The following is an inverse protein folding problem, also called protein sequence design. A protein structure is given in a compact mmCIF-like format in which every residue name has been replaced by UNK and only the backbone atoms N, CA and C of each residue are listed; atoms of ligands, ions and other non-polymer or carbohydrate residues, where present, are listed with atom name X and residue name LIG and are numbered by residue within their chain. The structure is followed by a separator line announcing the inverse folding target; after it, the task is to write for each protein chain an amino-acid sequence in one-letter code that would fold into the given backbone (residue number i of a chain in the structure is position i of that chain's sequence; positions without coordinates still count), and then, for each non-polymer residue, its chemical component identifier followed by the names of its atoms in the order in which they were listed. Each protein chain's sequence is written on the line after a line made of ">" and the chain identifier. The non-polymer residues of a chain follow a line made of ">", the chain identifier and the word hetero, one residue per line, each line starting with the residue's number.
data_IF_011279997499
#
_entry.id   IF_011279997499
#
_cell.length_a   1.000
_cell.length_b   1.000
_cell.length_c   1.000
_cell.angle_alpha   90.00
_cell.angle_beta   90.00
_cell.angle_gamma   90.00
#
_symmetry.space_group_name_H-M   'P 1'
#
loop_
_entity.id
_entity.type
_entity.pdbx_description
1 polymer ?
#
# COMPACT_ATOMS: atom_id res chain seq x y z
N UNK A 1 9.14 -9.15 1.41
CA UNK A 1 7.75 -9.53 0.68
C UNK A 1 7.23 -11.39 0.09
N UNK A 2 7.80 -12.25 -0.15
CA UNK A 2 7.49 -13.11 -0.15
C UNK A 2 7.12 -14.29 1.13
N UNK A 3 7.56 -13.91 2.32
CA UNK A 3 6.67 -14.22 3.48
C UNK A 3 5.37 -13.86 3.60
N UNK A 4 5.18 -12.31 3.48
CA UNK A 4 4.19 -11.98 3.56
C UNK A 4 2.63 -12.46 2.79
N UNK A 5 3.51 -12.87 1.44
CA UNK A 5 2.66 -13.45 0.76
C UNK A 5 2.06 -14.82 0.87
N UNK A 6 2.88 -15.75 2.00
CA UNK A 6 2.78 -16.53 2.12
C UNK A 6 2.01 -17.01 3.45
N UNK A 7 2.38 -15.91 4.12
CA UNK A 7 1.84 -15.87 5.48
C UNK A 7 0.23 -15.41 5.28
N UNK A 8 -0.38 -14.32 4.44
CA UNK A 8 -1.82 -13.95 4.11
C UNK A 8 -2.56 -14.87 3.17
N UNK A 9 -1.54 -15.65 2.32
CA UNK A 9 -2.16 -16.95 1.91
C UNK A 9 -2.73 -18.10 3.02
N UNK A 10 -2.05 -18.38 3.62
CA UNK A 10 -1.88 -19.28 4.51
C UNK A 10 -3.26 -18.73 5.59
N UNK A 11 -3.04 -16.80 6.09
CA UNK A 11 -4.45 -16.63 6.98
C UNK A 11 -5.56 -16.92 6.39
N UNK A 12 -5.61 -16.72 4.57
CA UNK A 12 -7.13 -16.66 4.35
C UNK A 12 -7.44 -18.23 4.19
N UNK A 13 -7.06 -19.22 3.84
CA UNK A 13 -6.65 -20.62 3.57
C UNK A 13 -7.29 -21.44 5.23
N UNK A 14 -6.50 -20.53 5.94
CA UNK A 14 -6.57 -20.91 7.39
C UNK A 14 -8.35 -20.87 8.18
N UNK A 15 -8.84 -19.48 7.91
CA UNK A 15 -9.75 -18.92 8.03
C UNK A 15 -11.33 -19.71 7.60
N UNK A 16 -11.12 -20.79 6.47
CA UNK A 16 -12.04 -21.61 6.06
C UNK A 16 -12.19 -22.80 6.93
N UNK A 17 -11.06 -23.06 7.90
CA UNK A 17 -11.18 -23.93 8.90
C UNK A 17 -11.68 -23.88 9.93
N UNK A 18 -11.34 -22.37 10.35
CA UNK A 18 -11.28 -21.91 11.68
C UNK A 18 -12.81 -21.77 12.44
N UNK A 19 -13.96 -21.60 11.58
CA UNK A 19 -15.27 -21.05 11.94
C UNK A 19 -16.10 -23.10 11.48
N UNK A 20 -17.00 -22.99 12.06
CA UNK A 20 -17.51 -24.46 12.12
C UNK A 20 -18.67 -24.07 12.91
N UNK A 21 -20.11 -25.17 12.98
CA UNK A 21 -21.38 -25.25 13.51
C UNK A 21 -21.23 -24.66 14.94
N UNK A 22 -20.18 -25.45 15.78
CA UNK A 22 -19.69 -25.03 16.71
C UNK A 22 -19.67 -23.54 17.55
N UNK A 23 -18.63 -23.29 16.79
CA UNK A 23 -18.58 -21.72 16.90
C UNK A 23 -19.10 -20.51 16.34
N UNK A 24 -19.60 -20.81 15.34
CA UNK A 24 -20.57 -19.79 14.28
C UNK A 24 -21.19 -18.45 14.97
N UNK A 25 -21.87 -19.09 16.18
CA UNK A 25 -22.89 -18.37 17.11
C UNK A 25 -21.43 -17.20 18.01
N UNK A 26 -20.16 -17.52 17.92
CA UNK A 26 -19.43 -16.64 18.75
C UNK A 26 -18.15 -15.49 17.42
N UNK A 27 -18.23 -16.61 17.04
CA UNK A 27 -17.23 -16.27 16.05
C UNK A 27 -17.36 -15.36 14.23
N UNK A 28 -18.35 -15.69 13.84
CA UNK A 28 -19.04 -15.45 12.80
C UNK A 28 -20.20 -13.93 13.04
N UNK A 29 -19.57 -12.94 12.47
CA UNK A 29 -19.87 -11.88 12.36
C UNK A 29 -21.54 -11.87 11.50
N UNK A 30 -22.86 -10.85 12.29
CA UNK A 30 -23.12 -10.96 12.07
C UNK A 30 -24.47 -12.19 12.14
N UNK A 31 -24.44 -13.82 12.14
CA UNK A 31 -24.60 -14.63 12.65
C UNK A 31 -24.87 -14.40 14.64
N UNK A 32 -23.64 -14.20 14.94
CA UNK A 32 -23.57 -13.72 16.20
C UNK A 32 -24.60 -12.74 16.79
N UNK A 33 -24.79 -12.05 16.15
CA UNK A 33 -26.03 -10.69 16.29
C UNK A 33 -27.50 -11.24 16.16
N UNK A 34 -27.85 -12.49 15.35
CA UNK A 34 -29.25 -12.73 15.35
C UNK A 34 -29.70 -13.18 16.63
N UNK A 35 -30.97 -12.70 16.49
CA UNK A 35 -32.22 -13.74 17.86
C UNK A 35 -32.03 -14.95 17.45
N UNK A 36 -32.35 -15.80 18.43
CA UNK A 36 -32.16 -17.33 18.14
C UNK A 36 -33.55 -17.93 17.30
N UNK A 37 -34.23 -17.24 16.89
CA UNK A 37 -35.65 -17.01 15.94
C UNK A 37 -34.93 -17.04 14.53
N UNK A 38 -33.97 -15.94 14.86
CA UNK A 38 -33.05 -15.42 13.49
C UNK A 38 -32.79 -16.72 12.65
N UNK A 39 -31.26 -17.08 13.47
CA UNK A 39 -30.30 -18.37 13.63
C UNK A 39 -30.89 -19.54 13.29
N UNK A 40 -31.98 -20.22 13.54
CA UNK A 40 -33.20 -20.83 13.42
C UNK A 40 -33.03 -21.05 11.87
N UNK A 41 -33.80 -20.04 11.07
CA UNK A 41 -33.72 -19.47 9.86
C UNK A 41 -32.48 -19.74 8.95
N UNK A 42 -31.61 -19.32 9.47
CA UNK A 42 -30.45 -18.79 8.59
C UNK A 42 -30.04 -20.27 8.23
N UNK A 43 -29.44 -20.55 7.46
CA UNK A 43 -28.79 -21.79 6.30
C UNK A 43 -27.70 -21.75 6.90
N UNK A 44 -27.28 -22.02 8.03
CA UNK A 44 -25.65 -21.83 8.34
C UNK A 44 -24.99 -23.33 7.69
N UNK A 45 -25.07 -24.24 7.87
CA UNK A 45 -24.21 -25.48 7.01
C UNK A 45 -24.14 -24.85 5.74
N UNK A 46 -24.84 -24.32 4.90
CA UNK A 46 -24.26 -24.14 3.46
C UNK A 46 -24.01 -23.00 3.44
N UNK A 47 -24.04 -22.14 4.44
CA UNK A 47 -23.30 -20.92 4.39
C UNK A 47 -21.91 -21.35 4.46
N UNK A 48 -21.52 -21.95 5.38
CA UNK A 48 -20.19 -22.56 6.04
C UNK A 48 -19.71 -23.42 4.90
N UNK A 49 -20.33 -24.18 4.61
CA UNK A 49 -19.41 -24.42 3.25
C UNK A 49 -18.77 -23.50 1.97
N UNK A 50 -20.45 -22.76 1.48
CA UNK A 50 -19.40 -21.63 0.92
C UNK A 50 -18.68 -20.54 1.22
N UNK A 51 -18.39 -20.67 2.80
CA UNK A 51 -17.14 -19.88 3.34
C UNK A 51 -16.12 -20.45 3.39
N UNK A 52 -16.48 -21.64 3.03
CA UNK A 52 -14.99 -22.73 3.48
C UNK A 52 -14.32 -22.53 2.27
N UNK A 53 -15.24 -23.41 1.05
CA UNK A 53 -15.13 -23.51 -0.14
C UNK A 53 -14.41 -21.97 -0.71
N UNK A 54 -15.14 -20.97 -0.85
CA UNK A 54 -14.20 -19.46 -0.93
C UNK A 54 -12.64 -19.55 -0.73
N UNK A 55 -12.75 -19.61 1.24
CA UNK A 55 -11.53 -19.27 1.86
C UNK A 55 -9.92 -20.00 1.08
N UNK A 56 -10.28 -21.46 0.86
CA UNK A 56 -9.75 -22.49 0.56
C UNK A 56 -9.48 -22.18 -0.77
N UNK A 57 -10.28 -22.04 -2.06
CA UNK A 57 -9.90 -21.17 -3.24
C UNK A 57 -8.83 -20.06 -2.94
N UNK A 58 -8.98 -18.83 -2.57
CA UNK A 58 -8.75 -17.85 -2.36
C UNK A 58 -7.63 -17.79 -1.41
N UNK A 59 -7.53 -18.50 -0.25
CA UNK A 59 -5.96 -17.82 -0.39
C UNK A 59 -4.84 -19.03 -1.24
N UNK A 60 -5.61 -20.21 -2.02
CA UNK A 60 -4.38 -20.48 -2.92
C UNK A 60 -4.22 -19.44 -3.82
N UNK A 61 -5.53 -19.21 -4.11
CA UNK A 61 -4.94 -18.63 -5.62
C UNK A 61 -4.71 -17.06 -5.21
N UNK A 62 -4.74 -16.39 -4.35
CA UNK A 62 -3.97 -15.68 -3.52
C UNK A 62 -2.09 -15.35 -3.15
N UNK A 63 -1.96 -16.83 -2.99
CA UNK A 63 -0.34 -17.04 -3.03
C UNK A 63 0.40 -17.01 -4.46
N UNK A 64 -0.75 -18.47 -5.09
CA UNK A 64 -0.03 -18.47 -6.32
C UNK A 64 -0.22 -17.08 -7.47
N UNK A 65 -1.01 -16.10 -7.52
CA UNK A 65 -0.81 -14.87 -8.26
C UNK A 65 -0.02 -14.12 -7.44
N UNK A 66 0.18 -13.84 -6.07
CA UNK A 66 1.16 -13.41 -5.41
C UNK A 66 2.82 -13.25 -5.79
N UNK A 67 2.76 -14.66 -5.86
CA UNK A 67 4.01 -15.33 -6.23
C UNK A 67 4.47 -15.32 -7.58
N UNK A 68 3.58 -15.18 -8.70
CA UNK A 68 3.56 -14.59 -10.08
C UNK A 68 4.42 -13.24 -10.32
N UNK A 69 3.66 -12.37 -9.58
CA UNK A 69 3.71 -11.07 -9.51
C UNK A 69 4.85 -10.98 -8.50
N UNK A 70 5.46 -11.50 -7.60
CA UNK A 70 6.76 -11.43 -6.82
C UNK A 70 7.52 -11.47 -7.84
N UNK A 71 7.71 -12.33 -8.44
CA UNK A 71 8.90 -12.56 -9.69
C UNK A 71 8.92 -12.28 -11.04
N UNK A 72 7.79 -11.14 -11.60
CA UNK A 72 7.63 -11.14 -12.91
C UNK A 72 7.88 -9.41 -12.34
N UNK A 73 6.40 -8.66 -11.52
CA UNK A 73 5.77 -7.17 -11.90
C UNK A 73 5.83 -6.83 -9.98
N UNK A 74 6.87 -5.70 -9.70
CA UNK A 74 6.49 -5.95 -8.45
C UNK A 74 5.42 -4.57 -7.92
N UNK A 75 5.27 -3.72 -9.14
CA UNK A 75 3.67 -3.12 -9.30
C UNK A 75 2.30 -3.77 -9.33
N UNK A 76 2.51 -4.84 -9.89
CA UNK A 76 1.05 -5.83 -9.83
C UNK A 76 1.09 -6.65 -8.72
N UNK A 77 2.10 -6.79 -8.03
CA UNK A 77 2.16 -7.00 -6.35
C UNK A 77 1.41 -6.38 -5.71
N UNK A 78 2.04 -4.89 -5.97
CA UNK A 78 1.00 -3.79 -4.90
C UNK A 78 -0.19 -3.76 -4.87
N UNK A 79 -0.86 -4.09 -6.03
CA UNK A 79 -2.19 -4.00 -6.63
C UNK A 79 -3.02 -5.35 -6.00
N UNK A 80 -2.24 -5.89 -6.42
CA UNK A 80 -2.86 -7.94 -6.14
C UNK A 80 -2.70 -7.71 -4.54
N UNK A 81 -2.44 -7.22 -3.50
CA UNK A 81 -1.71 -6.95 -1.98
C UNK A 81 -3.37 -6.07 -1.78
N UNK A 82 -3.15 -5.45 -2.70
CA UNK A 82 -3.99 -3.66 -1.61
C UNK A 82 -5.40 -4.50 -1.64
N UNK A 83 -5.59 -4.54 -3.41
CA UNK A 83 -6.95 -4.74 -4.12
C UNK A 83 -7.76 -6.44 -4.45
N UNK A 84 -6.96 -7.12 -4.30
CA UNK A 84 -7.21 -8.48 -4.48
C UNK A 84 -8.41 -9.05 -3.35
N UNK A 85 -7.88 -8.89 -2.45
CA UNK A 85 -8.77 -9.12 -1.42
C UNK A 85 -10.13 -8.20 -1.16
N UNK A 86 -10.31 -7.39 -1.16
CA UNK A 86 -11.01 -6.22 -1.25
C UNK A 86 -12.69 -6.81 -2.71
N UNK A 87 -12.12 -7.15 -3.67
CA UNK A 87 -12.63 -8.04 -5.00
C UNK A 87 -13.00 -9.40 -4.51
N UNK A 88 -12.19 -10.07 -3.85
CA UNK A 88 -12.86 -11.37 -3.25
C UNK A 88 -13.66 -11.53 -2.36
N UNK A 89 -13.82 -10.63 -1.28
CA UNK A 89 -14.75 -10.37 -0.25
C UNK A 89 -16.47 -9.62 -1.09
N UNK A 90 -16.34 -8.92 -1.46
CA UNK A 90 -17.28 -8.27 -2.33
C UNK A 90 -17.43 -9.69 -3.53
N UNK A 91 -17.22 -10.22 -4.40
CA UNK A 91 -17.42 -11.77 -4.43
C UNK A 91 -18.40 -12.55 -4.05
N UNK A 92 -17.63 -13.08 -2.42
CA UNK A 92 -18.09 -13.59 -1.66
C UNK A 92 -19.33 -13.18 -0.60
N UNK A 93 -19.73 -11.64 -0.88
CA UNK A 93 -20.59 -11.14 -0.59
C UNK A 93 -21.93 -11.30 -1.58
N UNK A 94 -21.51 -11.37 -2.67
CA UNK A 94 -22.04 -11.98 -3.56
C UNK A 94 -22.95 -13.28 -4.12
N UNK A 95 -21.88 -13.90 -3.98
CA UNK A 95 -22.56 -15.41 -3.53
C UNK A 95 -23.05 -16.53 -2.49
N UNK A 96 -23.31 -15.34 -1.39
CA UNK A 96 -23.91 -15.17 -0.22
C UNK A 96 -24.80 -14.78 -0.16
N UNK A 97 -25.32 -13.90 -1.04
CA UNK A 97 -26.35 -13.04 -1.24
C UNK A 97 -27.87 -13.61 -0.51
N UNK A 98 -27.77 -14.85 -1.10
CA UNK A 98 -29.19 -15.47 -1.25
C UNK A 98 -29.74 -16.19 0.28
N UNK A 99 -28.67 -16.37 1.12
CA UNK A 99 -28.52 -16.83 1.85
C UNK A 99 -28.97 -15.56 2.78
N UNK A 100 -28.34 -14.97 3.16
CA UNK A 100 -28.46 -13.67 3.82
C UNK A 100 -29.98 -13.05 3.40
N UNK A 101 -29.61 -12.65 2.66
CA UNK A 101 -31.48 -12.19 2.49
C UNK A 101 -32.78 -13.06 3.34
N UNK A 102 -32.49 -14.11 3.40
CA UNK A 102 -33.24 -14.83 4.14
C UNK A 102 -34.00 -14.75 5.37
N UNK A 103 -33.43 -14.01 5.98
CA UNK A 103 -33.39 -12.90 7.21
C UNK A 103 -33.24 -11.86 7.37
N UNK A 104 -34.39 -11.59 8.15
CA UNK A 104 -34.71 -9.62 8.16
C UNK A 104 -33.48 -8.93 8.17
N UNK A 105 -32.61 -9.06 9.34
CA UNK A 105 -32.13 -8.57 10.47
C UNK A 105 -30.84 -8.36 9.19
N UNK A 106 -30.43 -9.48 8.62
CA UNK A 106 -29.10 -9.34 7.76
C UNK A 106 -29.73 -8.63 6.42
N UNK A 107 -30.65 -8.53 5.68
CA UNK A 107 -30.23 -7.34 4.44
C UNK A 107 -30.20 -6.06 5.08
N UNK A 108 -29.75 -5.92 6.03
CA UNK A 108 -29.43 -4.19 6.00
C UNK A 108 -28.02 -4.71 6.03
N UNK A 109 -27.00 -5.13 7.12
CA UNK A 109 -26.34 -5.94 7.59
C UNK A 109 -25.54 -6.64 6.31
N UNK A 110 -26.07 -6.84 5.13
CA UNK A 110 -25.44 -7.02 4.19
C UNK A 110 -25.32 -5.83 2.85
N UNK A 111 -26.15 -5.23 3.01
CA UNK A 111 -26.29 -3.25 2.55
C UNK A 111 -24.53 -3.01 3.23
N UNK A 112 -24.84 -2.73 3.82
CA UNK A 112 -23.79 -2.38 5.13
C UNK A 112 -22.20 -2.80 4.78
N UNK A 113 -22.16 -4.12 4.37
CA UNK A 113 -20.62 -4.72 4.19
C UNK A 113 -20.64 -4.49 2.55
N UNK A 114 -21.90 -4.58 1.99
CA UNK A 114 -21.51 -4.32 0.30
C UNK A 114 -20.53 -2.70 0.20
N UNK A 115 -21.33 -1.80 1.33
CA UNK A 115 -21.21 -0.22 0.96
C UNK A 115 -19.67 -0.50 1.89
N UNK A 116 -19.17 -0.85 2.82
CA UNK A 116 -17.85 -0.38 3.58
C UNK A 116 -16.72 -1.48 2.30
N UNK A 117 -17.50 -2.45 1.83
CA UNK A 117 -16.48 -3.35 0.43
C UNK A 117 -16.47 -1.96 -0.58
N UNK A 118 -16.79 -1.86 -1.10
CA UNK A 118 -16.95 -0.35 -2.31
C UNK A 118 -16.23 0.81 -1.89
N UNK A 119 -16.82 1.45 -0.75
CA UNK A 119 -15.70 2.37 -0.09
C UNK A 119 -14.56 2.54 0.10
N UNK A 120 -14.45 0.89 0.57
CA UNK A 120 -12.88 0.81 0.61
C UNK A 120 -12.15 0.68 -0.30
N UNK A 121 -12.29 -0.39 -1.45
CA UNK A 121 -11.96 -0.43 -2.26
C UNK A 121 -11.76 1.05 -3.67
N UNK A 122 -12.85 2.49 -3.38
CA UNK A 122 -12.68 3.54 -3.77
C UNK A 122 -11.33 4.13 -3.01
N UNK A 123 -11.69 4.04 -1.47
CA UNK A 123 -10.34 4.77 -0.85
C UNK A 123 -8.97 4.29 -0.94
N UNK A 124 -8.81 2.84 -1.65
CA UNK A 124 -7.80 1.77 -1.89
C UNK A 124 -6.98 2.35 -3.08
N UNK A 125 -7.79 2.59 -4.32
CA UNK A 125 -8.06 2.88 -5.18
C UNK A 125 -7.31 4.88 -5.29
N UNK A 126 -7.91 5.45 -4.91
CA UNK A 126 -7.81 6.45 -4.66
C UNK A 126 -6.35 6.73 -3.70
N UNK A 127 -5.76 5.70 -3.05
CA UNK A 127 -4.77 6.35 -2.10
C UNK A 127 -3.35 5.65 -3.48
N UNK A 128 -3.54 4.28 -4.18
CA UNK A 128 -2.75 4.39 -4.99
C UNK A 128 -2.47 5.66 -5.92
N UNK A 129 -3.91 5.88 -6.64
CA UNK A 129 -3.57 7.13 -7.48
C UNK A 129 -2.52 8.48 -6.54
N UNK A 130 -3.33 8.64 -5.80
CA UNK A 130 -2.39 9.19 -5.18
C UNK A 130 -0.67 9.43 -4.76
N UNK A 131 -0.79 8.29 -4.64
CA UNK A 131 0.83 7.69 -4.54
C UNK A 131 1.41 7.79 -5.51
N UNK A 132 1.16 7.42 -6.36
CA UNK A 132 1.73 7.65 -8.05
C UNK A 132 1.96 8.55 -8.71
N UNK A 133 1.11 9.58 -8.09
CA UNK A 133 1.00 11.04 -8.63
C UNK A 133 2.84 12.18 -8.44
N UNK A 134 3.45 12.22 -9.68
CA UNK A 134 4.78 12.41 -9.90
C UNK A 134 4.98 13.53 -9.19
N UNK A 135 6.49 13.82 -8.78
CA UNK A 135 7.01 14.69 -8.31
C UNK A 135 7.76 15.55 -9.36
N UNK A 136 7.33 17.30 -9.02
CA UNK A 136 8.46 18.07 -9.62
C UNK A 136 9.19 18.81 -8.48
N UNK A 137 10.16 19.35 -9.25
CA UNK A 137 11.23 20.49 -8.60
C UNK A 137 11.12 21.40 -9.47
N UNK A 138 11.25 22.63 -8.37
CA UNK A 138 11.50 23.08 -9.13
C UNK A 138 11.92 24.68 -7.86
N UNK A 139 13.05 25.43 -8.39
CA UNK A 139 14.06 26.31 -8.03
C UNK A 139 13.43 27.47 -7.86
N UNK A 140 12.59 27.96 -6.47
CA UNK A 140 12.12 29.25 -6.82
C UNK A 140 13.13 30.32 -5.91
N UNK A 141 13.87 31.06 -6.74
CA UNK A 141 14.75 31.90 -5.37
C UNK A 141 15.63 31.29 -4.65
N UNK A 142 15.49 31.71 -3.30
CA UNK A 142 16.42 30.61 -2.36
C UNK A 142 15.73 29.19 -1.90
N UNK A 143 14.60 28.70 -2.89
CA UNK A 143 14.01 27.51 -2.03
C UNK A 143 13.49 26.93 -2.83
N UNK A 144 14.31 25.34 -2.77
CA UNK A 144 14.12 24.04 -3.56
C UNK A 144 12.95 23.90 -3.09
N UNK A 145 12.24 23.95 -4.04
CA UNK A 145 10.68 23.06 -3.91
C UNK A 145 10.31 21.98 -4.55
N UNK A 146 10.03 20.81 -3.80
CA UNK A 146 10.10 19.67 -3.96
C UNK A 146 8.24 18.89 -4.24
N UNK A 147 7.19 19.16 -5.06
CA UNK A 147 5.92 19.32 -5.22
C UNK A 147 5.52 17.08 -5.02
N UNK A 148 4.93 17.00 -4.54
CA UNK A 148 4.23 15.71 -5.06
C UNK A 148 3.78 14.92 -3.42
N UNK A 149 3.48 13.86 -3.67
CA UNK A 149 3.51 13.18 -2.26
C UNK A 149 5.18 12.77 -1.55
N UNK A 150 4.86 13.09 -0.37
CA UNK A 150 6.32 13.59 0.53
C UNK A 150 7.01 14.57 -0.03
N UNK A 151 6.67 15.68 -0.83
CA UNK A 151 7.07 16.73 -1.32
C UNK A 151 7.76 17.70 0.05
N UNK A 152 8.49 18.26 -0.15
CA UNK A 152 9.59 19.60 0.40
C UNK A 152 9.79 21.03 0.33
N UNK A 153 9.33 22.08 1.17
CA UNK A 153 10.40 23.12 0.55
C UNK A 153 11.66 22.97 0.96
N UNK A 154 12.32 23.36 0.64
CA UNK A 154 13.82 22.77 1.15
C UNK A 154 14.78 24.66 0.72
N UNK A 155 14.74 25.70 1.96
CA UNK A 155 15.77 26.50 1.46
C UNK A 155 17.39 26.27 1.15
N UNK A 156 17.68 26.91 0.45
CA UNK A 156 19.50 26.75 0.08
C UNK A 156 20.51 26.72 0.78
N UNK A 157 19.84 27.79 2.41
CA UNK A 157 20.70 27.68 3.31
C UNK A 157 20.72 27.01 4.57
N UNK A 158 19.50 25.94 4.67
CA UNK A 158 19.73 24.86 4.91
C UNK A 158 20.50 23.51 4.22
N UNK A 159 20.81 24.03 3.17
CA UNK A 159 21.62 22.56 2.61
C UNK A 159 22.80 22.97 2.70
N UNK A 160 23.62 21.41 2.90
CA UNK A 160 25.53 21.46 3.70
C UNK A 160 26.26 20.31 2.56
N UNK A 161 25.35 19.60 1.78
CA UNK A 161 26.25 19.28 0.57
C UNK A 161 25.56 18.75 -0.40
N UNK A 162 25.61 18.18 -1.33
CA UNK A 162 25.36 17.97 -2.84
C UNK A 162 26.16 17.31 -3.70
N UNK A 163 25.73 15.79 -4.05
CA UNK A 163 26.08 15.12 -4.79
C UNK A 163 25.33 14.24 -5.84
N UNK A 164 25.88 13.60 -6.70
CA UNK A 164 25.06 12.12 -7.64
C UNK A 164 25.94 10.92 -7.03
N UNK A 165 24.58 9.95 -6.36
CA UNK A 165 25.16 8.93 -6.64
C UNK A 165 24.86 7.62 -7.20
N UNK A 166 24.91 6.25 -7.69
CA UNK A 166 24.70 6.05 -8.59
C UNK A 166 24.20 4.60 -8.30
N UNK A 167 23.90 4.68 -6.53
CA UNK A 167 23.18 3.44 -6.11
C UNK A 167 22.41 4.44 -4.58
N UNK A 168 21.43 3.81 -4.51
CA UNK A 168 20.82 3.79 -2.96
C UNK A 168 21.63 3.25 -1.61
N UNK A 169 21.61 4.20 -0.51
CA UNK A 169 21.97 3.95 0.56
C UNK A 169 21.17 2.51 1.31
N UNK A 170 22.36 1.36 1.83
CA UNK A 170 21.19 0.20 2.56
C UNK A 170 20.15 0.38 3.14
N UNK A 171 18.84 0.22 2.70
CA UNK A 171 17.73 0.62 3.33
C UNK A 171 17.44 -0.67 4.03
N UNK A 172 17.44 -0.89 5.43
CA UNK A 172 16.75 -1.70 6.40
C UNK A 172 15.36 -1.76 6.74
N UNK A 173 15.13 -0.46 6.53
CA UNK A 173 13.45 -0.15 7.10
C UNK A 173 12.44 0.85 6.66
N UNK A 174 11.46 0.88 6.14
CA UNK A 174 10.59 1.85 6.14
C UNK A 174 9.67 2.52 7.07
N UNK A 175 10.43 3.48 7.66
CA UNK A 175 9.71 4.16 8.66
C UNK A 175 8.13 4.47 8.13
N UNK A 176 8.00 5.67 7.53
CA UNK A 176 6.51 5.88 7.27
C UNK A 176 6.80 6.43 5.13
N UNK A 177 6.15 6.05 5.04
CA UNK A 177 6.03 6.53 3.37
C UNK A 177 5.65 5.50 2.15
N UNK A 178 5.75 5.31 0.76
CA UNK A 178 5.17 5.03 -0.01
C UNK A 178 6.30 3.79 -0.99
N UNK A 179 6.28 2.60 -1.38
CA UNK A 179 6.79 2.10 -2.14
C UNK A 179 6.25 0.88 -3.22
N UNK A 180 5.65 1.34 -4.11
CA UNK A 180 5.73 0.35 -5.48
C UNK A 180 6.64 0.18 -6.16
N UNK A 181 7.03 -1.29 -6.49
CA UNK A 181 7.74 -1.57 -7.58
C UNK A 181 9.45 -0.79 -7.64
N UNK A 182 9.06 0.43 -8.60
CA UNK A 182 10.07 1.13 -8.99
C UNK A 182 10.08 2.81 -8.07
N UNK A 183 8.78 2.75 -7.36
CA UNK A 183 8.66 4.31 -6.39
C UNK A 183 8.94 3.90 -5.54
N UNK A 184 9.61 4.89 -4.84
CA UNK A 184 9.89 5.02 -3.56
C UNK A 184 9.65 6.42 -2.76
N UNK A 185 9.12 6.68 -2.10
CA UNK A 185 8.92 8.00 -1.71
C UNK A 185 8.48 7.95 -0.02
N UNK A 186 9.05 9.07 0.93
CA UNK A 186 9.39 8.86 2.23
C UNK A 186 9.98 8.83 2.83
N UNK A 187 10.20 8.46 4.32
CA UNK A 187 11.05 8.35 5.14
C UNK A 187 11.56 6.84 5.50
N UNK A 188 12.83 6.36 5.13
CA UNK A 188 13.62 5.38 5.12
C UNK A 188 14.78 5.62 6.03
N UNK A 189 14.97 4.39 6.75
CA UNK A 189 15.79 4.09 7.83
C UNK A 189 16.95 3.15 6.98
N UNK A 190 18.52 3.35 6.91
CA UNK A 190 19.69 2.94 6.64
C UNK A 190 20.63 2.59 7.77
N UNK A 191 21.88 2.02 7.77
CA UNK A 191 22.74 1.67 8.52
C UNK A 191 23.13 3.24 9.19
N UNK A 192 23.43 4.66 8.30
CA UNK A 192 23.95 5.87 8.69
C UNK A 192 23.31 6.62 9.24
N UNK A 193 21.30 6.14 9.53
CA UNK A 193 20.52 6.97 9.84
C UNK A 193 19.16 7.05 8.93
N UNK A 194 18.46 7.80 9.02
CA UNK A 194 17.40 7.69 8.24
C UNK A 194 16.99 8.57 7.08
N UNK A 195 16.42 8.82 5.61
CA UNK A 195 16.66 9.48 4.48
C UNK A 195 15.40 9.83 4.22
N UNK A 196 14.85 10.74 3.86
CA UNK A 196 13.82 11.14 2.52
C UNK A 196 14.11 10.73 1.05
N UNK A 197 13.29 9.98 0.76
CA UNK A 197 13.40 9.47 -0.70
C UNK A 197 12.47 10.15 -1.18
N UNK A 198 12.67 10.01 -2.35
CA UNK A 198 11.78 10.36 -3.52
C UNK A 198 12.14 10.07 -4.89
N UNK A 199 11.51 8.94 -5.20
CA UNK A 199 12.10 8.26 -6.30
C UNK A 199 10.95 8.11 -6.78
N UNK A 200 10.36 8.43 -8.08
CA UNK A 200 9.72 7.99 -9.04
C UNK A 200 9.88 7.09 -10.42
N UNK A 201 10.97 6.43 -10.83
CA UNK A 201 11.55 5.60 -11.62
C UNK A 201 12.48 4.69 -11.33
N UNK A 202 12.81 4.20 -11.94
CA UNK A 202 14.22 2.94 -12.02
C UNK A 202 15.21 4.07 -11.93
N UNK A 203 15.98 4.25 -11.16
CA UNK A 203 17.11 5.12 -11.10
C UNK A 203 18.68 4.31 -11.78
N UNK A 204 19.58 5.25 -13.04
CA UNK A 204 20.39 5.16 -12.96
C UNK A 204 21.19 5.84 -12.11
N UNK A 205 21.20 7.23 -11.67
CA UNK A 205 21.79 8.51 -10.95
C UNK A 205 20.18 8.72 -9.94
N UNK A 206 20.98 9.10 -8.66
CA UNK A 206 20.15 10.30 -7.88
C UNK A 206 21.36 10.65 -7.14
N UNK A 207 20.45 12.05 -6.99
CA UNK A 207 20.64 13.44 -6.49
C UNK A 207 20.45 13.30 -5.14
N UNK A 208 21.68 13.39 -4.26
CA UNK A 208 21.96 13.45 -3.11
C UNK A 208 21.79 14.67 -2.70
N UNK A 209 20.73 15.40 -1.56
CA UNK A 209 21.17 16.49 -1.04
C UNK A 209 21.49 16.50 0.41
N UNK A 210 22.18 16.79 1.32
CA UNK A 210 22.63 16.64 2.48
C UNK A 210 22.06 18.08 2.76
N UNK A 211 21.44 18.02 4.51
CA UNK A 211 20.74 19.37 5.24
C UNK A 211 21.33 19.60 6.53
N UNK A 212 21.14 20.48 6.90
CA UNK A 212 21.81 21.07 7.86
C UNK A 212 20.53 20.51 9.32
N UNK A 213 21.55 19.96 10.22
CA UNK A 213 20.44 19.17 11.39
C UNK A 213 19.10 18.62 11.10
N UNK A 214 19.18 17.96 9.47
CA UNK A 214 18.24 17.03 9.19
C UNK A 214 18.39 15.80 8.10
N UNK A 215 17.31 15.07 8.32
CA UNK A 215 17.84 13.40 7.10
C UNK A 215 18.06 13.99 5.69
N UNK A 216 18.49 13.46 5.23
CA UNK A 216 19.59 13.68 3.52
C UNK A 216 18.07 12.93 2.51
N UNK A 217 18.18 14.36 1.51
CA UNK A 217 17.22 13.96 0.39
C UNK A 217 17.74 13.21 -0.74
N UNK A 218 17.21 11.77 -1.24
CA UNK A 218 17.77 11.13 -2.06
C UNK A 218 16.45 11.80 -3.34
N UNK A 219 16.76 11.97 -4.74
CA UNK A 219 15.91 12.26 -5.55
C UNK A 219 16.35 11.71 -6.86
N UNK A 220 15.40 10.93 -7.74
CA UNK A 220 15.24 10.59 -9.06
C UNK A 220 13.71 10.53 -9.69
N UNK A 221 13.49 11.37 -10.34
CA UNK A 221 12.19 12.27 -10.91
C UNK A 221 11.67 11.69 -12.09
N UNK A 222 11.02 11.47 -13.16
CA UNK A 222 10.73 10.72 -14.26
C UNK A 222 11.13 11.73 -15.11
N UNK A 223 11.31 12.90 -15.00
CA UNK A 223 11.35 14.11 -16.39
C UNK A 223 12.62 15.12 -15.70
N UNK A 224 13.51 14.54 -14.57
CA UNK A 224 14.75 15.22 -13.90
C UNK A 224 15.50 14.99 -14.52
N UNK A 225 16.79 15.92 -14.55
CA UNK A 225 17.90 15.70 -14.90
C UNK A 225 18.66 16.24 -13.82
N UNK A 226 18.98 14.78 -12.86
CA UNK A 226 20.05 14.82 -11.79
C UNK A 226 21.07 15.73 -11.79
N UNK A 227 21.65 15.68 -13.02
CA UNK A 227 23.17 16.65 -13.07
C UNK A 227 22.84 17.62 -13.43
N UNK A 228 21.73 17.95 -14.57
CA UNK A 228 21.73 19.37 -14.34
C UNK A 228 21.19 19.90 -13.39
N UNK A 229 20.30 19.86 -12.38
CA UNK A 229 19.64 20.44 -11.16
C UNK A 229 20.94 20.24 -10.05
N UNK A 230 21.66 19.39 -9.87
CA UNK A 230 23.25 19.67 -9.38
C UNK A 230 23.75 20.54 -9.81
N UNK A 231 24.00 20.81 -10.76
CA UNK A 231 25.01 22.42 -11.52
C UNK A 231 24.24 23.45 -11.12
N UNK A 232 22.55 23.52 -11.24
CA UNK A 232 21.66 24.75 -11.13
C UNK A 232 22.47 24.99 -9.64
N UNK A 233 21.84 23.87 -8.38
CA UNK A 233 22.14 24.26 -7.30
C UNK A 233 23.50 24.97 -6.53
N UNK A 234 24.21 24.54 -7.22
CA UNK A 234 26.10 24.56 -6.80
C UNK A 234 26.09 26.00 -7.23
N UNK A 235 25.71 26.28 -8.51
CA UNK A 235 25.90 27.43 -9.11
C UNK A 235 24.91 28.70 -7.91
N UNK A 236 23.76 28.46 -7.62
CA UNK A 236 23.05 29.49 -6.33
C UNK A 236 23.79 28.93 -5.58
N UNK A 237 24.14 28.44 -4.92
CA UNK A 237 25.18 28.44 -3.62
C UNK A 237 26.86 28.75 -3.48
N UNK A 238 26.90 28.58 -4.55
CA UNK A 238 28.19 29.72 -5.13
C UNK A 238 27.87 30.65 -4.92
N UNK A 239 26.93 31.44 -5.20
CA UNK A 239 26.20 32.87 -5.66
C UNK A 239 25.91 33.63 -3.80
N UNK A 240 25.46 32.37 -3.29
CA UNK A 240 25.26 33.08 -2.10
C UNK A 240 26.47 32.92 -0.77
N UNK A 241 27.77 32.32 -0.79
CA UNK A 241 28.89 32.41 -0.56
C UNK A 241 29.40 34.11 -0.57
N UNK A 242 29.85 34.25 0.71
CA UNK A 242 30.23 35.95 0.82
C UNK A 242 31.58 35.97 0.89
#
# INVERSE_FOLDING_TARGET
>A
MFYVILGMGLLFFGLGFMINENNASSLLSGYNTMSKEEQEQFPLTEYLERFKGFHVRFGILFTVLGIVFYLTNAELLGWHMGITPILAYIYFFYQTKDLSMKVESQKNSFKVGIAVLIGTLVFVIGMFYWSDRPSDVVLDGDTLRISGPYGIDLPLDKIDSLGISESLPEISTRRHGISTGTVAKGKYRGPEGDYLLLIDKPYEKVLWIGRKSADPVLISLNELDEEKLLLELKESLELDAP
#
